data_IF_268854871171
#
_entry.id   IF_268854871171
#
_cell.length_a   1.000
_cell.length_b   1.000
_cell.length_c   1.000
_cell.angle_alpha   90.00
_cell.angle_beta   90.00
_cell.angle_gamma   90.00
#
_symmetry.space_group_name_H-M   'P 1'
#
loop_
_entity.id
_entity.type
_entity.pdbx_description
1 polymer ?
#
# COMPACT_ATOMS: atom_id res chain seq x y z
N UNK A 1 77.42 -28.84 -34.92
CA UNK A 1 77.45 -28.76 -36.54
C UNK A 1 75.65 -28.70 -36.87
N UNK A 2 75.26 -27.98 -37.52
CA UNK A 2 73.90 -27.53 -38.45
C UNK A 2 72.89 -27.39 -37.36
N UNK A 3 71.88 -26.60 -37.46
CA UNK A 3 72.05 -25.47 -38.34
C UNK A 3 70.89 -25.53 -39.38
N UNK A 4 69.54 -24.91 -38.40
CA UNK A 4 68.42 -24.69 -39.11
C UNK A 4 67.16 -24.14 -38.23
N UNK A 5 66.86 -22.66 -38.15
CA UNK A 5 66.19 -21.72 -38.70
C UNK A 5 64.53 -22.11 -39.22
N UNK A 6 63.43 -21.87 -39.44
CA UNK A 6 63.09 -20.38 -38.33
C UNK A 6 61.51 -20.52 -38.79
N UNK A 7 60.62 -19.72 -37.83
CA UNK A 7 59.47 -18.75 -38.32
C UNK A 7 58.27 -18.82 -37.26
N UNK A 8 58.51 -17.37 -37.11
CA UNK A 8 56.68 -16.64 -36.37
C UNK A 8 55.92 -16.77 -37.18
N UNK A 9 54.94 -17.08 -36.44
CA UNK A 9 53.86 -16.15 -37.21
C UNK A 9 53.14 -15.29 -36.17
N UNK A 10 52.79 -14.33 -35.60
CA UNK A 10 51.79 -13.47 -35.03
C UNK A 10 50.69 -12.61 -36.30
N UNK A 11 49.74 -13.32 -36.22
CA UNK A 11 48.47 -12.79 -36.16
C UNK A 11 47.06 -13.04 -35.29
N UNK A 12 47.17 -11.58 -34.46
CA UNK A 12 45.84 -10.62 -34.95
C UNK A 12 44.80 -10.69 -34.74
N UNK A 13 43.70 -10.10 -33.83
CA UNK A 13 42.41 -10.27 -33.29
C UNK A 13 41.52 -10.12 -34.55
N UNK A 14 40.61 -10.96 -34.45
CA UNK A 14 39.13 -10.09 -34.57
C UNK A 14 38.50 -11.18 -33.65
N UNK A 15 37.51 -11.19 -32.83
CA UNK A 15 36.18 -10.21 -32.59
C UNK A 15 34.95 -10.62 -33.30
N UNK A 16 34.40 -12.03 -32.51
CA UNK A 16 33.09 -12.20 -32.46
C UNK A 16 32.31 -12.34 -31.40
N UNK A 17 31.65 -11.05 -31.09
CA UNK A 17 30.67 -11.26 -29.78
C UNK A 17 29.37 -11.46 -30.59
N UNK A 18 29.14 -13.36 -30.00
CA UNK A 18 27.68 -13.55 -30.31
C UNK A 18 26.52 -12.64 -29.41
N UNK A 19 26.07 -12.15 -30.02
CA UNK A 19 24.77 -11.17 -30.05
C UNK A 19 23.77 -12.56 -30.15
N UNK A 20 23.15 -12.75 -28.51
CA UNK A 20 21.99 -13.54 -28.39
C UNK A 20 20.81 -12.07 -28.49
N UNK A 21 20.43 -11.71 -29.84
CA UNK A 21 19.27 -11.08 -29.85
C UNK A 21 18.30 -12.41 -29.89
N UNK A 22 17.75 -12.77 -28.78
CA UNK A 22 16.16 -13.40 -28.53
C UNK A 22 15.04 -12.81 -28.88
N UNK A 23 14.46 -12.66 -30.11
CA UNK A 23 13.38 -11.56 -30.23
C UNK A 23 12.48 -12.34 -29.97
N UNK A 24 11.85 -11.90 -28.45
CA UNK A 24 10.38 -12.36 -28.26
C UNK A 24 9.51 -11.66 -28.70
N UNK A 25 8.74 -12.18 -30.20
CA UNK A 25 7.49 -12.06 -30.64
C UNK A 25 6.80 -12.02 -29.34
N UNK A 26 6.34 -11.06 -28.65
CA UNK A 26 5.19 -10.79 -27.76
C UNK A 26 3.68 -11.12 -28.95
N UNK A 27 2.88 -11.71 -28.96
CA UNK A 27 1.85 -11.94 -29.68
C UNK A 27 0.92 -11.20 -28.68
N UNK A 28 0.97 -9.86 -28.78
CA UNK A 28 -0.03 -9.04 -27.94
C UNK A 28 -1.46 -9.26 -28.50
N UNK A 29 -1.94 -10.76 -27.43
CA UNK A 29 -3.83 -10.92 -27.59
C UNK A 29 -3.71 -9.65 -26.76
N UNK A 30 -4.40 -8.20 -27.28
CA UNK A 30 -4.90 -7.43 -26.09
C UNK A 30 -5.68 -8.07 -25.55
N UNK A 31 -5.59 -7.75 -24.47
CA UNK A 31 -6.22 -8.04 -23.08
C UNK A 31 -7.30 -6.79 -23.41
N UNK A 32 -8.79 -7.57 -23.52
CA UNK A 32 -9.66 -7.14 -23.50
C UNK A 32 -10.07 -7.09 -21.78
N UNK A 33 -10.19 -5.39 -21.76
CA UNK A 33 -11.04 -5.39 -19.98
C UNK A 33 -12.66 -5.78 -19.85
N UNK A 34 -12.55 -6.93 -19.10
CA UNK A 34 -13.69 -7.55 -19.30
C UNK A 34 -14.57 -6.45 -18.59
N UNK A 35 -14.36 -5.20 -17.35
CA UNK A 35 -15.31 -4.19 -16.88
C UNK A 35 -15.48 -3.19 -17.84
N UNK A 36 -15.15 -3.08 -19.01
CA UNK A 36 -15.14 -1.91 -20.16
C UNK A 36 -16.43 -1.30 -20.04
N UNK A 37 -16.62 -0.42 -19.42
CA UNK A 37 -18.20 -0.20 -19.60
C UNK A 37 -18.10 2.00 -19.85
N UNK A 38 -18.34 2.53 -21.49
CA UNK A 38 -18.43 3.88 -21.61
C UNK A 38 -18.75 4.85 -20.98
N UNK A 39 -20.02 4.23 -20.47
CA UNK A 39 -20.72 5.46 -19.15
C UNK A 39 -19.48 5.68 -18.02
N UNK A 40 -18.31 4.78 -17.47
CA UNK A 40 -17.99 5.01 -16.07
C UNK A 40 -16.29 5.26 -17.00
N UNK A 41 -15.87 7.04 -16.81
CA UNK A 41 -15.07 7.56 -17.18
C UNK A 41 -13.21 6.54 -17.02
N UNK A 42 -13.79 6.14 -15.44
CA UNK A 42 -12.70 5.16 -15.05
C UNK A 42 -12.25 3.72 -15.74
N UNK A 43 -13.29 3.14 -16.96
CA UNK A 43 -13.24 2.39 -17.54
C UNK A 43 -13.16 2.45 -18.58
N UNK A 44 -11.60 1.83 -18.77
CA UNK A 44 -11.34 1.69 -20.45
C UNK A 44 -10.90 0.64 -21.35
N UNK A 45 -10.91 0.30 -22.59
CA UNK A 45 -11.12 -0.64 -22.82
C UNK A 45 -9.79 -1.79 -22.78
N UNK A 46 -8.69 -1.23 -22.23
CA UNK A 46 -7.77 -1.87 -21.74
C UNK A 46 -6.91 -2.49 -20.67
N UNK A 47 -8.22 -1.66 -19.53
CA UNK A 47 -7.74 -1.74 -18.17
C UNK A 47 -9.02 -0.39 -17.43
N UNK A 48 -8.39 0.02 -16.05
CA UNK A 48 -8.32 1.08 -15.13
C UNK A 48 -7.62 2.50 -15.92
N UNK A 49 -7.86 3.88 -15.64
CA UNK A 49 -7.73 4.96 -15.25
C UNK A 49 -8.00 6.17 -13.97
N UNK A 50 -7.20 6.78 -13.71
CA UNK A 50 -7.42 7.61 -12.58
C UNK A 50 -8.41 8.60 -12.89
N UNK A 51 -9.42 9.39 -12.34
CA UNK A 51 -10.46 10.49 -12.62
C UNK A 51 -9.68 11.52 -12.91
N UNK A 52 -8.71 12.20 -12.13
CA UNK A 52 -8.00 12.94 -12.44
C UNK A 52 -7.03 13.58 -13.22
N UNK A 53 -5.76 12.31 -12.86
CA UNK A 53 -4.53 13.04 -13.27
C UNK A 53 -4.34 11.58 -14.10
N UNK A 54 -4.26 11.24 -15.04
CA UNK A 54 -3.92 10.39 -16.03
C UNK A 54 -2.37 10.44 -16.58
N UNK A 55 -1.25 11.23 -15.74
CA UNK A 55 0.10 10.98 -16.30
C UNK A 55 0.81 9.88 -15.75
N UNK A 56 1.30 8.84 -16.32
CA UNK A 56 2.39 8.14 -16.11
C UNK A 56 3.53 8.60 -16.34
N UNK A 57 4.75 7.63 -15.06
CA UNK A 57 5.32 8.04 -14.37
C UNK A 57 6.52 8.03 -16.11
N UNK A 58 7.10 9.21 -16.11
CA UNK A 58 8.35 9.11 -17.34
C UNK A 58 9.47 8.55 -16.76
N UNK A 59 10.64 8.29 -17.21
CA UNK A 59 11.98 8.20 -17.17
C UNK A 59 12.42 7.14 -15.84
N UNK A 60 11.94 5.99 -15.63
CA UNK A 60 11.87 5.09 -14.55
C UNK A 60 13.69 4.63 -14.88
N UNK A 61 14.02 4.50 -16.12
CA UNK A 61 15.57 4.37 -16.41
C UNK A 61 16.36 5.48 -15.90
N UNK A 62 16.63 6.79 -16.00
CA UNK A 62 16.94 8.36 -15.16
C UNK A 62 16.86 7.54 -13.77
N UNK A 63 15.35 7.82 -13.33
CA UNK A 63 15.37 7.53 -11.91
C UNK A 63 16.24 6.17 -11.15
N UNK A 64 16.26 5.03 -11.74
CA UNK A 64 17.65 3.85 -11.39
C UNK A 64 18.82 4.07 -11.43
N UNK A 65 19.03 5.56 -12.87
CA UNK A 65 20.53 5.85 -13.04
C UNK A 65 20.71 6.55 -11.71
N UNK A 66 20.03 7.71 -11.11
CA UNK A 66 20.29 8.48 -10.25
C UNK A 66 20.33 7.92 -8.98
N UNK A 67 19.41 6.44 -9.06
CA UNK A 67 19.32 5.74 -7.50
C UNK A 67 20.70 5.18 -7.61
N UNK A 68 21.35 4.73 -8.09
CA UNK A 68 22.66 3.80 -8.35
C UNK A 68 23.63 4.65 -8.11
N UNK A 69 24.05 5.88 -8.98
CA UNK A 69 24.85 7.02 -8.98
C UNK A 69 25.22 7.69 -7.77
N UNK A 70 24.19 8.78 -6.98
CA UNK A 70 24.11 8.77 -5.69
C UNK A 70 24.05 8.33 -4.59
N UNK A 71 24.03 6.87 -4.78
CA UNK A 71 23.42 5.61 -4.14
C UNK A 71 22.31 5.97 -2.64
N UNK A 72 21.32 6.19 -3.46
CA UNK A 72 19.64 6.25 -2.53
C UNK A 72 19.02 5.12 -2.80
N UNK A 73 18.25 4.73 -2.01
CA UNK A 73 17.81 6.07 -0.47
C UNK A 73 19.27 5.57 0.59
N UNK A 74 19.68 7.12 1.08
CA UNK A 74 20.40 7.16 1.97
C UNK A 74 19.84 6.00 3.15
N UNK A 75 20.95 5.64 4.13
CA UNK A 75 20.43 4.89 5.24
C UNK A 75 20.10 5.46 6.14
N UNK A 76 18.88 5.09 6.96
CA UNK A 76 18.84 5.87 8.49
C UNK A 76 19.81 6.56 9.10
N UNK A 77 19.44 7.53 9.86
CA UNK A 77 20.86 8.12 10.54
C UNK A 77 20.89 7.16 11.76
N UNK A 78 19.56 5.94 12.19
CA UNK A 78 19.63 5.02 13.04
C UNK A 78 19.88 3.57 12.99
N UNK A 79 20.55 3.59 11.88
CA UNK A 79 20.90 2.26 10.85
C UNK A 79 20.00 1.26 10.50
N UNK A 80 18.20 1.91 10.98
CA UNK A 80 17.41 0.79 10.34
C UNK A 80 16.96 0.19 11.87
N UNK A 81 17.19 1.12 13.02
CA UNK A 81 17.09 0.74 14.38
C UNK A 81 15.89 1.65 14.47
N UNK A 82 14.40 0.82 14.18
CA UNK A 82 13.11 1.31 14.39
C UNK A 82 12.54 1.12 15.47
N UNK A 83 11.57 1.56 16.59
CA UNK A 83 11.14 1.33 17.44
C UNK A 83 10.01 0.50 17.73
N UNK A 84 10.08 -0.88 17.36
CA UNK A 84 9.33 -1.74 17.87
C UNK A 84 8.33 -2.33 19.58
N UNK A 85 7.20 -1.68 19.19
CA UNK A 85 6.25 -2.14 20.53
C UNK A 85 6.09 -3.14 20.20
N UNK A 86 5.54 -3.84 21.48
CA UNK A 86 5.01 -5.13 21.05
C UNK A 86 3.51 -5.42 21.41
N UNK A 87 2.31 -5.51 20.49
CA UNK A 87 1.02 -5.35 20.63
C UNK A 87 0.52 -6.19 21.87
N UNK A 88 -0.23 -5.91 23.02
CA UNK A 88 -0.73 -6.34 23.99
C UNK A 88 -2.05 -7.41 23.24
N UNK A 89 -1.45 -8.48 22.77
CA UNK A 89 -2.16 -9.60 22.23
C UNK A 89 -3.35 -10.11 23.35
N UNK A 90 -3.16 -10.38 24.40
CA UNK A 90 -4.40 -10.59 25.67
C UNK A 90 -5.21 -9.51 25.48
N UNK A 91 -5.19 -7.81 25.42
CA UNK A 91 -6.13 -7.09 24.94
C UNK A 91 -6.56 -6.95 23.71
N UNK A 92 -5.82 -7.26 22.80
CA UNK A 92 -6.32 -7.72 21.43
C UNK A 92 -7.30 -8.78 21.19
N UNK A 93 -7.30 -9.70 21.29
CA UNK A 93 -8.33 -10.85 21.51
C UNK A 93 -9.53 -10.90 22.41
N UNK A 94 -9.24 -10.21 23.42
CA UNK A 94 -10.10 -10.18 24.67
C UNK A 94 -11.44 -8.74 24.44
N UNK A 95 -10.59 -7.82 23.36
CA UNK A 95 -11.44 -6.63 22.84
C UNK A 95 -13.00 -6.86 22.47
N UNK A 96 -14.12 -6.30 22.64
CA UNK A 96 -15.21 -6.48 22.16
C UNK A 96 -15.89 -5.01 21.65
N UNK A 97 -15.16 -4.54 22.22
CA UNK A 97 -16.18 -3.06 22.63
C UNK A 97 -15.30 -1.87 21.92
N UNK A 98 -14.07 -2.01 22.48
CA UNK A 98 -13.26 -0.45 22.48
C UNK A 98 -12.74 -0.16 20.49
N UNK A 99 -13.23 0.77 19.86
CA UNK A 99 -12.36 1.27 19.11
C UNK A 99 -10.37 1.69 18.96
N UNK A 100 -9.71 0.57 18.34
CA UNK A 100 -8.60 0.48 18.56
C UNK A 100 -7.83 0.88 17.36
N UNK A 101 -6.59 1.22 16.74
CA UNK A 101 -5.95 1.15 15.58
C UNK A 101 -4.65 0.70 15.97
N UNK A 102 -4.02 -0.54 16.05
CA UNK A 102 -2.94 -1.00 15.93
C UNK A 102 -2.11 -1.25 14.36
N UNK A 103 -0.99 -0.53 14.50
CA UNK A 103 -0.32 0.09 13.10
C UNK A 103 0.95 -1.16 13.43
N UNK A 104 0.74 -2.02 12.50
CA UNK A 104 1.53 -3.31 12.41
C UNK A 104 3.01 -2.90 11.62
N UNK A 105 2.96 -2.45 10.69
CA UNK A 105 3.78 -2.08 9.93
C UNK A 105 3.46 -1.38 8.70
N UNK A 106 3.72 -1.01 7.64
CA UNK A 106 3.87 -0.56 6.21
C UNK A 106 2.21 0.09 6.05
N UNK A 107 1.41 -0.47 4.83
CA UNK A 107 0.19 0.06 5.20
C UNK A 107 -1.02 -1.07 6.02
N UNK A 108 -0.31 -2.17 6.78
CA UNK A 108 -0.85 -3.15 7.94
C UNK A 108 -1.40 -2.37 8.93
N UNK A 109 -2.53 -2.50 8.84
CA UNK A 109 -3.49 -1.61 10.06
C UNK A 109 -4.48 -2.57 10.64
N UNK A 110 -4.48 -3.21 12.24
CA UNK A 110 -5.37 -3.34 12.57
C UNK A 110 -6.54 -2.58 13.53
N UNK A 111 -7.55 -2.22 12.77
CA UNK A 111 -8.92 -1.57 13.14
C UNK A 111 -9.56 -2.67 14.19
N UNK A 112 -10.12 -2.24 15.57
CA UNK A 112 -11.51 -3.31 16.18
C UNK A 112 -12.32 -2.14 16.31
N UNK A 113 -13.48 -2.31 15.80
CA UNK A 113 -14.05 -1.06 15.98
C UNK A 113 -15.10 -1.82 16.13
N UNK A 114 -16.81 -1.94 17.32
CA UNK A 114 -17.73 -2.46 17.43
C UNK A 114 -17.54 -3.99 17.43
N UNK A 115 -16.55 -4.92 18.34
CA UNK A 115 -15.94 -5.73 17.73
C UNK A 115 -15.69 -6.48 16.49
N UNK A 116 -15.57 -5.78 15.70
CA UNK A 116 -14.89 -6.33 14.46
C UNK A 116 -13.93 -6.02 14.05
N UNK A 117 -12.94 -6.84 13.92
CA UNK A 117 -11.35 -7.14 13.20
C UNK A 117 -11.01 -6.82 11.93
N UNK A 118 -10.97 -5.50 11.45
CA UNK A 118 -10.39 -5.26 9.93
C UNK A 118 -8.80 -5.19 9.85
N UNK A 119 -8.42 -5.75 9.04
CA UNK A 119 -7.01 -5.60 8.39
C UNK A 119 -7.05 -4.85 7.13
N UNK A 120 -6.36 -3.94 7.30
CA UNK A 120 -5.83 -3.33 5.77
C UNK A 120 -4.26 -3.86 5.45
N UNK A 121 -4.68 -3.74 3.94
CA UNK A 121 -3.63 -4.56 3.28
C UNK A 121 -2.41 -5.30 3.97
N UNK A 122 -2.91 -6.48 4.27
CA UNK A 122 -1.80 -7.16 4.71
C UNK A 122 -0.79 -8.06 4.75
N UNK A 123 0.49 -7.47 5.19
CA UNK A 123 1.82 -7.95 4.24
C UNK A 123 2.59 -8.97 5.76
N UNK A 124 2.87 -9.43 5.94
CA UNK A 124 3.62 -10.75 7.02
C UNK A 124 5.10 -10.82 6.00
N UNK A 125 5.24 -11.22 5.05
CA UNK A 125 6.48 -11.87 3.92
C UNK A 125 7.31 -10.10 4.07
N UNK A 126 9.11 -11.59 4.61
CA UNK A 126 9.92 -11.15 4.53
C UNK A 126 10.21 -9.65 2.86
N UNK A 127 9.71 -9.92 1.65
CA UNK A 127 10.15 -9.39 0.50
C UNK A 127 8.89 -8.95 0.05
N UNK A 128 8.26 -7.65 -0.47
CA UNK A 128 7.25 -7.38 -1.39
C UNK A 128 7.44 -7.52 -2.81
N UNK A 129 7.31 -9.32 -2.90
CA UNK A 129 7.83 -9.54 -4.49
C UNK A 129 7.36 -10.97 -4.87
N UNK A 130 7.11 -10.97 -5.92
CA UNK A 130 6.85 -12.69 -6.74
C UNK A 130 8.27 -13.20 -6.46
N UNK A 131 9.33 -13.52 -6.10
CA UNK A 131 10.40 -13.89 -5.63
C UNK A 131 10.97 -13.62 -4.29
N UNK A 132 11.88 -14.66 -4.02
CA UNK A 132 11.60 -14.63 -2.08
C UNK A 132 13.21 -14.43 -2.11
N UNK A 133 14.05 -14.06 -3.52
CA UNK A 133 15.46 -13.28 -3.72
C UNK A 133 15.19 -12.57 -3.91
N UNK A 134 14.62 -11.96 -4.72
CA UNK A 134 15.00 -10.23 -5.19
C UNK A 134 13.82 -9.34 -5.36
N UNK A 135 13.77 -7.97 -4.79
CA UNK A 135 12.78 -7.20 -4.77
C UNK A 135 13.09 -6.77 -3.24
N UNK A 136 11.84 -5.37 -2.56
CA UNK A 136 12.08 -4.76 -1.90
C UNK A 136 11.68 -5.49 -0.44
N UNK A 137 13.20 -5.74 0.63
CA UNK A 137 13.36 -6.35 1.49
C UNK A 137 12.69 -5.68 2.79
N UNK A 138 11.98 -6.33 3.97
CA UNK A 138 11.21 -5.43 4.88
C UNK A 138 12.61 -5.27 5.33
N UNK A 139 12.87 -4.22 6.02
CA UNK A 139 14.00 -3.98 7.43
C UNK A 139 13.51 -3.77 8.70
N UNK A 140 11.97 -3.76 9.21
CA UNK A 140 11.65 -3.85 10.39
C UNK A 140 9.86 -5.04 10.42
N UNK A 141 10.68 -5.95 11.42
CA UNK A 141 10.12 -7.00 11.22
C UNK A 141 8.61 -6.71 12.03
N UNK A 142 7.00 -7.00 11.40
CA UNK A 142 5.87 -7.21 12.01
C UNK A 142 6.34 -7.42 13.36
N UNK A 143 5.67 -6.58 14.47
CA UNK A 143 5.65 -6.84 15.89
C UNK A 143 5.37 -7.51 16.35
N UNK A 144 4.48 -8.18 15.38
CA UNK A 144 3.49 -9.59 16.11
C UNK A 144 3.39 -10.61 14.84
N UNK A 145 3.54 -12.17 15.05
CA UNK A 145 3.11 -13.06 14.34
C UNK A 145 2.00 -13.15 14.30
N UNK A 146 1.60 -14.00 13.25
CA UNK A 146 0.39 -14.02 12.22
C UNK A 146 -0.35 -14.73 13.32
N UNK A 147 -0.37 -15.57 14.20
CA UNK A 147 -0.67 -16.69 14.69
C UNK A 147 -1.23 -15.85 16.22
N UNK A 148 -1.10 -14.76 16.41
CA UNK A 148 -1.12 -13.99 17.74
C UNK A 148 -2.20 -13.18 17.33
N UNK A 149 -2.58 -12.46 15.82
CA UNK A 149 -3.68 -11.91 15.64
C UNK A 149 -4.84 -12.15 16.04
N UNK A 150 -6.00 -11.61 16.60
CA UNK A 150 -7.31 -11.97 16.96
C UNK A 150 -7.98 -12.45 15.60
N UNK A 151 -9.06 -13.44 15.57
CA UNK A 151 -9.75 -13.43 15.00
C UNK A 151 -10.27 -12.02 14.07
N UNK A 152 -9.67 -12.39 12.23
CA UNK A 152 -9.91 -11.12 11.56
C UNK A 152 -11.34 -11.41 10.84
N UNK A 153 -11.84 -10.94 11.11
CA UNK A 153 -13.52 -10.58 10.34
C UNK A 153 -13.48 -9.85 8.48
N UNK A 154 -13.08 -9.04 8.79
CA UNK A 154 -12.78 -8.26 7.49
C UNK A 154 -11.43 -8.09 6.99
N UNK A 155 -10.81 -8.40 5.57
CA UNK A 155 -9.26 -7.63 5.03
C UNK A 155 -10.14 -7.20 3.70
N UNK A 156 -9.33 -5.42 3.95
CA UNK A 156 -9.35 -4.59 2.86
C UNK A 156 -8.07 -4.66 1.94
N UNK A 157 -8.10 -4.69 1.24
CA UNK A 157 -6.98 -4.41 -0.22
C UNK A 157 -7.40 -3.11 -1.06
N UNK A 158 -6.49 -1.96 -1.02
CA UNK A 158 -6.55 -1.11 -1.56
C UNK A 158 -6.10 -1.08 -3.22
N UNK A 159 -5.44 -1.61 -3.36
CA UNK A 159 -4.93 -2.30 -4.84
C UNK A 159 -3.94 -3.89 -4.82
N UNK A 160 -3.29 -4.33 -5.76
CA UNK A 160 -2.62 -5.32 -6.34
C UNK A 160 -1.48 -5.61 -6.12
N UNK A 161 -0.40 -4.29 -5.41
CA UNK A 161 0.59 -4.21 -5.70
C UNK A 161 1.25 -5.36 -4.29
N UNK A 162 2.83 -5.70 -4.48
CA UNK A 162 3.26 -7.07 -3.54
C UNK A 162 3.43 -6.64 -2.34
N UNK A 163 3.55 -5.22 -1.88
CA UNK A 163 3.64 -5.02 -0.44
C UNK A 163 2.25 -4.48 -0.03
N UNK A 164 1.17 -4.66 -0.25
CA UNK A 164 -0.06 -4.77 -0.67
C UNK A 164 -0.81 -5.66 -0.50
N UNK A 165 -0.92 -6.70 -1.60
CA UNK A 165 -1.52 -7.86 -1.58
C UNK A 165 -0.34 -9.29 -1.73
N UNK A 166 -0.10 -9.14 -0.27
CA UNK A 166 1.05 -10.52 0.14
C UNK A 166 0.18 -11.60 -0.17
N UNK A 167 0.93 -12.84 -1.06
CA UNK A 167 -0.04 -14.57 -1.26
C UNK A 167 -0.14 -14.81 -0.12
N UNK A 168 1.33 -15.04 0.43
CA UNK A 168 1.35 -15.77 1.63
C UNK A 168 0.54 -15.88 2.71
N UNK A 169 0.69 -14.50 3.31
CA UNK A 169 -0.44 -13.60 4.14
C UNK A 169 -1.77 -13.97 3.95
N UNK A 170 -2.62 -13.75 2.35
CA UNK A 170 -4.26 -13.73 2.36
C UNK A 170 -4.08 -15.41 2.29
N UNK A 171 -3.36 -16.18 2.09
CA UNK A 171 -3.41 -17.39 2.22
C UNK A 171 -3.88 -18.08 3.32
N UNK A 172 -2.87 -17.43 4.46
CA UNK A 172 -3.09 -18.11 6.09
C UNK A 172 -3.98 -17.32 6.72
N UNK A 173 -4.31 -16.29 6.33
CA UNK A 173 -5.74 -15.71 6.51
C UNK A 173 -7.44 -16.51 6.47
N UNK A 174 -6.94 -16.93 4.96
CA UNK A 174 -8.05 -17.49 4.64
C UNK A 174 -8.28 -18.98 5.13
N UNK A 175 -7.19 -19.43 6.51
CA UNK A 175 -7.18 -21.09 6.88
C UNK A 175 -7.44 -20.33 8.21
N UNK A 176 -7.03 -19.20 8.71
CA UNK A 176 -6.99 -19.28 10.15
C UNK A 176 -8.27 -19.32 11.07
N UNK A 177 -8.24 -20.10 12.20
CA UNK A 177 -9.56 -20.82 12.76
C UNK A 177 -10.69 -19.86 13.61
N UNK A 178 -11.58 -20.51 12.95
CA UNK A 178 -12.88 -19.61 13.18
C UNK A 178 -13.49 -19.36 11.90
N UNK A 179 -12.76 -19.47 10.34
CA UNK A 179 -13.07 -19.37 8.99
C UNK A 179 -12.90 -18.24 8.42
N UNK A 180 -12.88 -18.32 7.49
CA UNK A 180 -11.90 -17.04 5.98
C UNK A 180 -12.45 -15.44 6.86
N UNK A 181 -11.59 -14.72 6.46
CA UNK A 181 -12.28 -13.26 6.46
C UNK A 181 -12.80 -12.47 5.38
N UNK A 182 -13.92 -11.96 4.99
CA UNK A 182 -14.28 -11.35 4.21
C UNK A 182 -13.52 -10.57 3.45
N UNK A 183 -12.68 -10.59 2.26
CA UNK A 183 -12.38 -10.05 1.89
C UNK A 183 -12.91 -9.09 0.58
N UNK A 184 -12.46 -7.84 1.05
CA UNK A 184 -12.87 -6.69 0.47
C UNK A 184 -11.98 -5.68 -0.83
N UNK A 185 -12.72 -6.16 -1.76
CA UNK A 185 -11.41 -5.97 -3.00
C UNK A 185 -11.88 -4.96 -3.96
N UNK A 186 -10.54 -3.90 -4.24
CA UNK A 186 -10.77 -3.63 -6.06
C UNK A 186 -11.43 -4.52 -6.92
N UNK A 187 -12.40 -4.26 -8.44
CA UNK A 187 -12.84 -4.73 -9.35
C UNK A 187 -11.26 -5.79 -9.95
N UNK A 188 -11.11 -6.64 -10.40
CA UNK A 188 -10.20 -7.35 -11.11
C UNK A 188 -9.38 -8.15 -10.18
N UNK A 189 -9.53 -7.92 -9.18
CA UNK A 189 -8.62 -8.42 -7.83
C UNK A 189 -9.31 -9.87 -7.43
N UNK A 190 -10.48 -10.18 -7.62
CA UNK A 190 -11.67 -11.57 -7.15
C UNK A 190 -10.83 -12.50 -8.00
N UNK A 191 -10.46 -12.61 -9.67
CA UNK A 191 -10.06 -13.67 -9.83
C UNK A 191 -8.77 -14.55 -9.36
N UNK A 192 -7.81 -13.50 -8.92
CA UNK A 192 -6.76 -14.25 -8.84
C UNK A 192 -6.58 -14.16 -6.94
N UNK A 193 -7.82 -13.98 -6.29
CA UNK A 193 -7.38 -14.65 -5.11
C UNK A 193 -8.53 -15.61 -5.19
N UNK A 194 -9.92 -16.19 -6.20
CA UNK A 194 -9.91 -17.45 -6.37
C UNK A 194 -9.69 -18.63 -6.85
N UNK A 195 -8.17 -17.90 -7.73
CA UNK A 195 -7.54 -18.90 -8.05
C UNK A 195 -6.76 -19.79 -7.10
N UNK A 196 -6.35 -18.83 -5.54
CA UNK A 196 -6.00 -19.36 -4.90
C UNK A 196 -6.23 -19.88 -3.72
N UNK A 197 -7.70 -19.93 -3.73
CA UNK A 197 -9.01 -20.73 -3.16
C UNK A 197 -9.52 -20.21 -2.23
N UNK A 198 -9.54 -18.78 -2.27
CA UNK A 198 -10.33 -17.72 -1.41
C UNK A 198 -11.10 -17.42 -2.05
N UNK A 199 -12.54 -17.29 -1.33
CA UNK A 199 -13.64 -17.87 -1.83
C UNK A 199 -14.42 -16.25 -1.33
N UNK A 200 -14.06 -16.45 0.19
CA UNK A 200 -15.03 -15.50 0.82
C UNK A 200 -14.59 -14.09 0.18
N UNK A 201 -15.02 -13.61 -1.32
CA UNK A 201 -14.56 -12.51 -1.69
C UNK A 201 -15.52 -11.36 -2.26
N UNK A 202 -15.41 -9.82 -2.20
CA UNK A 202 -16.69 -9.37 -2.59
C UNK A 202 -15.72 -8.32 -3.71
N UNK A 203 -15.88 -7.85 -4.61
CA UNK A 203 -15.40 -7.16 -5.48
C UNK A 203 -16.17 -5.88 -5.08
N UNK A 204 -15.71 -4.91 -5.62
CA UNK A 204 -16.30 -3.52 -5.81
C UNK A 204 -15.88 -2.45 -6.62
N UNK A 205 -16.20 -1.83 -7.16
CA UNK A 205 -16.10 -0.57 -8.10
C UNK A 205 -15.84 0.85 -7.07
N UNK A 206 -15.80 1.67 -7.70
CA UNK A 206 -15.54 3.24 -6.62
C UNK A 206 -16.88 3.53 -6.72
N UNK A 207 -17.34 3.88 -5.56
CA UNK A 207 -18.24 4.04 -4.68
C UNK A 207 -19.22 3.17 -4.49
N UNK A 208 -19.27 1.75 -4.48
CA UNK A 208 -19.62 0.69 -4.23
C UNK A 208 -19.83 0.31 -3.13
N UNK A 209 -20.33 -0.49 -2.53
CA UNK A 209 -20.29 -0.58 -1.07
C UNK A 209 -20.35 -2.14 -0.43
N UNK A 210 -20.33 -2.65 0.33
CA UNK A 210 -20.65 -4.05 1.42
C UNK A 210 -20.72 -3.66 2.74
N UNK A 211 -21.34 -4.53 3.48
CA UNK A 211 -21.59 -4.22 4.79
C UNK A 211 -21.51 -5.48 5.35
N UNK A 212 -20.70 -5.94 7.02
CA UNK A 212 -20.14 -6.63 7.48
C UNK A 212 -20.91 -6.35 8.88
N UNK A 213 -21.60 -7.03 9.56
CA UNK A 213 -21.41 -6.84 11.08
C UNK A 213 -22.08 -5.64 10.63
N UNK A 214 -21.95 -4.41 11.87
CA UNK A 214 -22.49 -3.26 12.27
C UNK A 214 -21.32 -2.20 11.63
N UNK A 215 -20.29 -2.65 10.28
CA UNK A 215 -19.50 -1.66 9.64
C UNK A 215 -20.10 -1.50 8.07
N UNK A 216 -19.74 -0.82 7.55
CA UNK A 216 -20.30 -0.27 6.17
C UNK A 216 -19.37 -0.08 5.43
N UNK A 217 -18.39 -0.40 4.28
CA UNK A 217 -17.30 -0.43 3.51
C UNK A 217 -17.70 0.55 2.41
N UNK A 218 -16.96 1.56 1.83
CA UNK A 218 -17.27 1.86 -0.02
C UNK A 218 -15.60 1.85 0.07
N UNK A 219 -15.52 1.80 -1.25
CA UNK A 219 -14.35 1.79 -1.86
C UNK A 219 -14.35 3.30 -2.69
N UNK A 220 -13.61 3.97 -2.63
CA UNK A 220 -13.44 5.10 -3.36
C UNK A 220 -12.42 5.57 -3.66
N UNK A 221 -12.36 6.44 -4.84
CA UNK A 221 -11.43 6.51 -5.47
C UNK A 221 -10.13 7.62 -4.94
N UNK A 222 -8.87 6.92 -5.34
CA UNK A 222 -8.01 7.54 -5.13
C UNK A 222 -6.85 7.40 -6.39
N UNK A 223 -5.85 8.05 -6.78
CA UNK A 223 -4.41 8.45 -7.68
C UNK A 223 -3.72 7.39 -7.55
N UNK A 224 -3.66 6.38 -7.78
CA UNK A 224 -3.08 5.14 -8.33
C UNK A 224 -2.92 4.59 -9.35
N UNK A 225 -2.23 3.37 -9.71
CA UNK A 225 -2.24 2.26 -10.10
C UNK A 225 -1.93 1.01 -9.94
N UNK A 226 -2.04 -0.03 -10.59
CA UNK A 226 -1.90 -1.45 -10.14
C UNK A 226 -1.37 -2.22 -11.28
N UNK A 227 -0.41 -3.15 -10.74
CA UNK A 227 0.40 -4.19 -11.45
C UNK A 227 1.13 -5.10 -10.37
N UNK A 228 0.98 -6.55 -11.13
CA UNK A 228 1.61 -7.70 -10.47
C UNK A 228 2.82 -8.53 -11.39
N UNK A 229 2.85 -8.08 -12.61
CA UNK A 229 3.70 -8.36 -13.72
C UNK A 229 3.84 -7.30 -14.72
N UNK A 230 4.83 -7.52 -15.47
CA UNK A 230 5.15 -6.92 -16.63
C UNK A 230 4.07 -6.56 -17.78
N UNK A 231 3.16 -6.95 -17.86
CA UNK A 231 1.91 -6.93 -18.50
C UNK A 231 0.65 -6.63 -18.02
N UNK A 232 0.35 -6.31 -16.82
CA UNK A 232 -0.53 -6.26 -16.39
C UNK A 232 -1.14 -4.97 -15.91
N UNK A 233 -0.49 -4.15 -16.76
CA UNK A 233 -0.72 -2.87 -15.56
C UNK A 233 -2.15 -2.38 -16.18
N UNK A 234 -2.76 -1.73 -14.67
CA UNK A 234 -3.86 -0.91 -14.85
C UNK A 234 -4.78 -2.35 -15.11
N UNK A 235 -4.69 -3.20 -15.58
CA UNK A 235 -6.21 -4.31 -15.78
C UNK A 235 -7.13 -4.67 -14.17
N UNK A 236 -6.00 -4.09 -13.32
CA UNK A 236 -7.27 -4.28 -11.90
C UNK A 236 -7.62 -2.99 -11.64
N UNK A 237 -8.60 -2.34 -10.60
CA UNK A 237 -8.47 -1.22 -10.28
C UNK A 237 -7.88 -1.68 -8.86
N UNK A 238 -7.73 0.27 -8.35
CA UNK A 238 -7.79 0.49 -7.04
C UNK A 238 -7.90 1.42 -6.44
N UNK A 239 -7.75 1.76 -4.72
CA UNK A 239 -9.03 2.23 -4.13
C UNK A 239 -8.51 2.96 -2.69
N UNK A 240 -9.16 4.18 -1.98
CA UNK A 240 -8.97 3.90 -0.99
C UNK A 240 -10.29 3.42 -0.37
N UNK A 241 -10.52 3.16 1.43
CA UNK A 241 -11.80 2.50 1.56
C UNK A 241 -12.09 3.38 2.46
N UNK A 242 -13.59 3.81 2.92
CA UNK A 242 -14.05 4.42 3.36
C UNK A 242 -15.12 3.12 4.43
N UNK A 243 -15.25 3.69 6.13
CA UNK A 243 -15.35 2.43 6.70
C UNK A 243 -16.14 3.24 7.49
N UNK A 244 -18.21 2.90 8.12
CA UNK A 244 -19.04 3.76 8.93
C UNK A 244 -19.37 2.64 9.91
N UNK A 245 -19.35 2.98 10.67
CA UNK A 245 -20.42 2.29 11.89
C UNK A 245 -21.53 2.17 11.47
N UNK A 246 -22.76 1.42 11.56
CA UNK A 246 -24.20 1.54 11.26
C UNK A 246 -24.75 2.63 11.90
N UNK A 247 -25.44 3.62 11.27
CA UNK A 247 -26.23 4.78 12.21
C UNK A 247 -26.77 4.95 13.30
N UNK A 248 -27.72 3.69 13.63
CA UNK A 248 -27.95 3.49 15.25
C UNK A 248 -27.10 2.86 16.23
N UNK A 249 -25.46 2.91 15.55
CA UNK A 249 -24.95 2.61 16.60
C UNK A 249 -24.53 3.74 17.89
N UNK A 250 -24.53 3.29 18.97
CA UNK A 250 -24.18 4.36 20.23
C UNK A 250 -22.88 5.21 20.28
N UNK A 251 -22.01 4.60 19.37
CA UNK A 251 -20.87 5.21 19.31
C UNK A 251 -20.48 5.09 18.12
N UNK A 252 -21.20 6.15 17.53
CA UNK A 252 -20.59 6.67 15.57
C UNK A 252 -19.52 6.61 15.57
N UNK A 253 -18.48 5.69 14.19
CA UNK A 253 -16.90 5.65 14.33
C UNK A 253 -16.99 5.65 12.72
N UNK A 254 -16.13 6.66 12.31
CA UNK A 254 -15.88 6.68 10.83
C UNK A 254 -14.10 6.68 10.47
N UNK A 255 -14.02 5.85 9.57
CA UNK A 255 -12.70 5.93 8.94
C UNK A 255 -12.42 6.05 7.77
N UNK A 256 -11.09 6.60 7.49
CA UNK A 256 -11.08 6.53 5.64
C UNK A 256 -9.08 5.94 5.88
N UNK A 257 -9.18 4.95 5.21
CA UNK A 257 -8.14 4.13 4.75
C UNK A 257 -7.59 4.74 3.09
N UNK A 258 -6.28 5.63 3.16
CA UNK A 258 -5.91 6.05 1.72
C UNK A 258 -5.94 4.98 0.49
N UNK A 259 -5.02 4.07 1.37
CA UNK A 259 -3.85 3.08 0.47
C UNK A 259 -2.82 4.21 -0.15
N UNK A 260 -2.28 3.74 -1.34
CA UNK A 260 -1.47 4.29 -1.82
C UNK A 260 -2.50 5.22 -2.73
N UNK A 261 -1.31 6.10 -2.96
CA UNK A 261 -2.39 7.73 -3.56
C UNK A 261 -1.12 8.59 -3.91
N UNK A 262 -1.27 9.60 -5.31
CA UNK A 262 -0.49 11.03 -5.25
C UNK A 262 -2.10 11.66 -4.74
N UNK A 263 -1.51 13.10 -4.68
CA UNK A 263 -3.13 14.16 -4.29
C UNK A 263 -3.53 14.38 -5.52
N UNK A 264 -4.99 14.36 -5.25
CA UNK A 264 -6.10 14.81 -6.42
C UNK A 264 -7.02 14.84 -5.71
N UNK A 265 -8.11 15.42 -6.64
CA UNK A 265 -9.47 16.28 -6.48
C UNK A 265 -10.37 15.24 -5.81
N UNK A 266 -10.00 13.98 -5.95
CA UNK A 266 -11.08 12.67 -5.49
C UNK A 266 -11.17 12.97 -3.43
N UNK A 267 -9.84 13.64 -2.77
CA UNK A 267 -10.04 13.82 -1.78
C UNK A 267 -11.32 15.23 -1.27
N UNK A 268 -11.62 15.69 -2.32
CA UNK A 268 -12.85 16.71 -1.98
C UNK A 268 -14.09 16.18 -2.44
N UNK A 269 -14.18 15.21 -3.36
CA UNK A 269 -15.33 14.61 -3.70
C UNK A 269 -15.68 13.45 -2.82
N UNK A 270 -14.97 12.76 -1.88
CA UNK A 270 -14.73 12.12 -0.64
C UNK A 270 -15.82 12.98 0.62
N UNK A 271 -14.97 13.90 0.78
CA UNK A 271 -15.25 14.79 1.90
C UNK A 271 -16.70 15.46 1.51
N UNK A 272 -17.16 15.48 0.42
CA UNK A 272 -18.41 16.35 -0.30
C UNK A 272 -19.19 14.72 0.01
N UNK A 273 -18.96 13.67 0.09
CA UNK A 273 -19.77 12.63 -0.22
C UNK A 273 -19.89 12.39 1.04
N UNK A 274 -18.82 11.87 1.98
CA UNK A 274 -18.51 11.49 3.12
C UNK A 274 -18.58 12.18 4.40
N UNK A 275 -18.69 13.65 4.55
CA UNK A 275 -18.62 14.27 5.51
C UNK A 275 -17.03 14.35 5.89
N UNK A 276 -17.04 14.36 7.61
CA UNK A 276 -15.41 13.90 8.16
C UNK A 276 -15.21 12.79 8.71
N UNK A 277 -13.91 12.37 8.90
CA UNK A 277 -13.45 11.31 9.19
C UNK A 277 -13.14 11.24 10.68
N UNK A 278 -13.11 10.32 11.59
CA UNK A 278 -12.96 10.33 13.00
C UNK A 278 -11.28 9.57 13.07
N UNK A 279 -11.17 8.76 12.23
CA UNK A 279 -9.75 8.43 11.74
C UNK A 279 -9.21 8.19 10.24
N UNK A 280 -8.27 8.98 10.25
CA UNK A 280 -7.86 8.52 8.73
C UNK A 280 -5.94 7.66 8.61
N UNK A 281 -6.01 7.17 7.90
CA UNK A 281 -5.01 5.77 7.43
C UNK A 281 -4.18 6.43 6.27
N UNK A 282 -3.36 7.30 6.58
CA UNK A 282 -2.51 7.87 4.98
C UNK A 282 -1.14 7.80 4.66
N UNK A 283 -0.87 7.55 3.76
CA UNK A 283 0.63 7.03 3.72
C UNK A 283 1.24 8.41 3.73
N UNK A 284 2.94 8.49 4.24
CA UNK A 284 3.49 9.09 3.89
C UNK A 284 5.24 9.14 3.75
N UNK A 285 5.20 8.18 3.27
CA UNK A 285 6.52 7.43 2.39
C UNK A 285 6.37 7.20 0.97
N UNK A 286 7.22 6.55 0.40
CA UNK A 286 7.45 6.03 -1.39
C UNK A 286 7.45 7.46 -1.61
N UNK A 287 8.07 8.77 -1.41
CA UNK A 287 7.13 9.87 -1.94
C UNK A 287 8.70 10.31 -2.66
N UNK A 288 10.12 10.29 -3.01
CA UNK A 288 10.57 10.46 -3.55
C UNK A 288 11.48 9.34 -4.97
N UNK A 289 11.72 10.41 -5.83
CA UNK A 289 11.38 11.45 -6.31
C UNK A 289 10.83 12.11 -6.68
N UNK A 290 10.19 13.65 -5.95
CA UNK A 290 8.89 14.01 -6.50
C UNK A 290 8.72 13.77 -7.78
N UNK A 291 9.50 14.30 -8.92
CA UNK A 291 9.45 14.13 -9.89
C UNK A 291 9.01 12.66 -11.03
N UNK A 292 8.70 12.01 -10.10
CA UNK A 292 9.02 10.59 -10.59
C UNK A 292 7.68 9.90 -9.73
N UNK A 293 7.82 10.41 -8.34
CA UNK A 293 6.64 9.74 -7.19
C UNK A 293 5.31 10.71 -7.16
N UNK A 294 5.26 11.73 -7.09
CA UNK A 294 4.31 12.51 -7.09
C UNK A 294 2.96 12.50 -7.63
N UNK A 295 2.56 11.70 -8.97
CA UNK A 295 1.53 11.55 -9.30
C UNK A 295 1.01 10.29 -8.56
N UNK A 296 1.37 9.47 -8.26
CA UNK A 296 1.60 7.98 -7.68
C UNK A 296 1.71 8.07 -6.24
N UNK A 297 2.25 8.80 -5.57
CA UNK A 297 2.32 8.52 -4.19
C UNK A 297 2.60 10.63 -3.64
N UNK A 298 1.56 10.82 -2.57
CA UNK A 298 1.91 11.89 -1.53
C UNK A 298 3.16 11.91 -1.42
N UNK A 299 3.81 13.04 -0.97
CA UNK A 299 4.75 13.47 0.27
C UNK A 299 3.94 13.40 1.83
N UNK A 300 5.26 14.40 2.82
CA UNK A 300 3.45 14.04 4.32
C UNK A 300 3.34 15.61 4.20
N UNK A 301 3.57 16.56 3.20
CA UNK A 301 2.75 17.79 2.96
C UNK A 301 1.36 17.68 2.52
N UNK A 302 2.00 16.66 1.19
CA UNK A 302 0.42 16.40 0.56
C UNK A 302 -0.40 15.72 1.35
N UNK A 303 0.39 14.67 2.44
CA UNK A 303 -0.54 13.59 3.21
C UNK A 303 -1.60 14.96 4.53
N UNK A 304 -1.00 15.89 5.20
CA UNK A 304 -1.00 16.61 5.60
C UNK A 304 -2.34 17.76 5.04
N UNK A 305 -2.38 18.13 3.84
CA UNK A 305 -3.34 18.29 2.87
C UNK A 305 -4.70 17.59 2.87
N UNK A 306 -4.07 16.16 2.82
CA UNK A 306 -5.03 15.12 2.71
C UNK A 306 -6.23 15.11 3.76
N UNK A 307 -5.42 15.11 4.77
CA UNK A 307 -5.98 15.06 6.42
C UNK A 307 -7.05 16.62 6.78
N UNK A 308 -6.47 17.65 6.50
CA UNK A 308 -7.17 18.80 6.64
C UNK A 308 -8.65 18.87 4.81
N UNK A 309 -8.50 17.99 3.73
CA UNK A 309 -9.11 18.47 2.71
C UNK A 309 -10.68 16.90 3.46
N UNK A 310 -10.16 16.12 3.76
CA UNK A 310 -11.51 14.70 4.36
C UNK A 310 -11.65 15.14 5.61
N UNK A 311 -10.98 16.48 6.18
CA UNK A 311 -11.56 17.01 7.60
C UNK A 311 -11.63 15.86 8.85
N UNK A 312 -10.41 14.70 9.08
CA UNK A 312 -9.80 13.93 9.28
C UNK A 312 -10.22 14.72 11.45
N UNK A 313 -10.45 13.82 12.09
CA UNK A 313 -10.13 14.51 12.90
C UNK A 313 -8.38 13.96 14.07
N UNK A 314 -8.52 12.61 13.62
CA UNK A 314 -7.10 12.19 13.97
C UNK A 314 -6.58 11.68 12.42
N UNK A 315 -5.25 10.78 12.56
CA UNK A 315 -4.31 10.78 11.36
C UNK A 315 -3.39 9.83 11.81
N UNK A 316 -3.13 8.64 11.08
CA UNK A 316 -1.96 7.75 11.43
C UNK A 316 -1.22 7.78 9.96
N UNK A 317 0.05 8.12 10.02
CA UNK A 317 1.04 8.10 9.15
C UNK A 317 1.17 6.90 8.99
N UNK A 318 1.00 5.94 7.53
CA UNK A 318 0.96 4.81 7.23
C UNK A 318 2.28 4.92 6.08
N UNK A 319 2.44 3.39 5.71
CA UNK A 319 3.34 3.38 3.90
C UNK A 319 4.91 4.03 4.40
N UNK A 320 5.28 4.25 5.79
CA UNK A 320 6.85 4.26 5.86
C UNK A 320 7.76 3.43 7.26
N UNK A 321 8.99 3.49 6.87
CA UNK A 321 9.35 2.80 8.24
C UNK A 321 9.61 1.39 8.02
N UNK A 322 9.30 0.85 6.87
CA UNK A 322 9.17 -0.45 6.36
C UNK A 322 9.99 -1.22 5.38
N UNK A 323 9.75 -0.59 3.97
CA UNK A 323 10.34 -1.29 3.21
C UNK A 323 11.20 -0.22 2.66
N UNK A 324 12.27 -0.08 1.99
CA UNK A 324 13.13 1.01 0.78
C UNK A 324 12.35 0.90 -0.89
N UNK A 325 11.13 1.10 -1.00
CA UNK A 325 10.97 1.30 -1.98
C UNK A 325 10.48 3.07 -2.92
N UNK A 326 11.29 3.92 -2.13
CA UNK A 326 11.43 5.37 -3.13
C UNK A 326 13.12 6.05 -1.94
N UNK A 327 13.64 6.95 -2.58
CA UNK A 327 14.26 7.39 -2.43
C UNK A 327 14.73 8.26 -1.06
N UNK A 328 13.77 8.61 -0.59
CA UNK A 328 13.82 9.37 0.99
C UNK A 328 14.72 8.26 2.02
N UNK A 329 14.95 8.28 2.80
CA UNK A 329 15.63 7.40 3.59
C UNK A 329 14.56 7.01 4.90
N UNK A 330 14.17 5.87 5.17
CA UNK A 330 13.09 5.37 5.48
C UNK A 330 12.92 5.82 7.35
N UNK A 331 13.66 6.66 8.00
CA UNK A 331 13.21 7.56 8.90
C UNK A 331 13.10 9.38 8.46
N UNK A 332 13.30 9.68 7.33
CA UNK A 332 12.68 10.78 6.82
C UNK A 332 11.48 11.22 7.15
N UNK A 333 9.98 10.54 7.09
CA UNK A 333 8.95 10.90 6.79
C UNK A 333 7.99 11.63 7.73
N UNK A 334 8.42 10.44 9.18
CA UNK A 334 7.66 11.06 10.22
C UNK A 334 8.71 12.79 11.02
N UNK A 335 9.92 13.37 10.36
CA UNK A 335 10.24 14.38 10.38
C UNK A 335 9.62 15.28 9.75
N UNK A 336 9.50 15.06 8.25
CA UNK A 336 9.28 16.20 7.00
C UNK A 336 7.49 15.81 7.46
N UNK A 337 6.51 14.96 8.29
CA UNK A 337 5.77 15.21 8.64
C UNK A 337 5.20 16.28 10.18
N UNK A 338 6.42 15.86 10.85
CA UNK A 338 6.54 17.20 11.72
C UNK A 338 6.49 18.47 11.09
N UNK A 339 7.08 18.74 10.08
CA UNK A 339 7.65 19.80 9.61
C UNK A 339 6.26 20.30 8.84
N UNK A 340 5.69 19.69 8.21
CA UNK A 340 4.47 19.48 7.43
C UNK A 340 3.59 20.53 8.27
N UNK A 341 3.05 19.88 9.53
CA UNK A 341 1.94 19.66 10.62
C UNK A 341 2.11 21.28 10.91
N UNK A 342 3.53 21.63 11.16
CA UNK A 342 3.72 22.76 12.04
C UNK A 342 3.56 23.74 10.84
N UNK A 343 4.14 23.83 9.57
CA UNK A 343 3.84 24.78 8.81
C UNK A 343 2.11 24.86 8.04
N UNK A 344 1.73 23.74 8.50
CA UNK A 344 -0.32 23.64 8.00
C UNK A 344 -0.86 24.26 9.29
N UNK A 345 -0.69 24.44 10.51
CA UNK A 345 -1.41 24.88 11.92
C UNK A 345 -1.77 23.22 12.06
N UNK A 346 -1.38 22.03 11.87
CA UNK A 346 -2.26 21.03 12.53
C UNK A 346 -1.45 20.68 13.62
N UNK A 347 -2.11 20.31 14.86
CA UNK A 347 -1.53 19.98 16.26
C UNK A 347 -1.01 18.25 15.92
N UNK A 348 -0.08 18.54 17.11
CA UNK A 348 1.21 16.90 16.54
C UNK A 348 0.32 16.08 16.90
N UNK A 349 -0.58 16.15 17.46
CA UNK A 349 -1.82 14.52 18.11
C UNK A 349 -2.40 14.71 17.56
N UNK A 350 -3.07 15.03 16.11
CA UNK A 350 -3.88 15.63 15.30
C UNK A 350 -3.65 14.44 13.70
N UNK A 351 -2.43 14.04 14.04
CA UNK A 351 -1.45 13.36 12.58
C UNK A 351 -0.49 13.03 13.43
N UNK A 352 -0.28 11.70 13.43
CA UNK A 352 0.92 10.84 14.00
C UNK A 352 1.62 10.61 13.15
N UNK A 353 3.21 9.85 13.38
CA UNK A 353 3.62 8.87 12.83
C UNK A 353 4.04 7.66 14.23
N UNK A 354 3.35 6.40 14.51
CA UNK A 354 3.16 6.02 15.23
C UNK A 354 4.87 4.72 15.09
N UNK A 355 4.96 3.96 16.59
CA UNK A 355 6.16 3.20 16.43
C UNK A 355 5.45 1.55 16.01
N UNK A 356 6.04 0.92 15.18
CA UNK A 356 5.58 -0.29 14.85
C UNK A 356 5.66 -0.99 15.83
N UNK A 357 3.70 -1.37 16.11
CA UNK A 357 2.83 -2.33 16.57
C UNK A 357 2.63 -1.54 17.78
N UNK A 358 2.37 -0.15 17.82
CA UNK A 358 1.83 0.66 18.76
C UNK A 358 0.55 0.92 18.61
N UNK A 359 -0.50 0.55 19.45
CA UNK A 359 -2.08 0.74 19.75
C UNK A 359 -2.35 2.32 19.75
N UNK A 360 -3.03 2.62 19.19
CA UNK A 360 -4.36 3.83 19.88
C UNK A 360 -5.36 3.88 20.02
N UNK A 361 -5.79 3.64 20.88
CA UNK A 361 -7.39 3.97 21.57
C UNK A 361 -8.60 5.55 21.58
N UNK A 362 -9.71 4.88 20.69
CA UNK A 362 -10.68 5.75 20.84
C UNK A 362 -11.51 5.56 22.15
N UNK A 363 -12.25 7.00 22.53
CA UNK A 363 -13.20 7.09 23.53
C UNK A 363 -14.42 6.65 22.65
N UNK A 364 -15.67 6.81 23.55
CA UNK A 364 -17.18 6.56 22.85
C UNK A 364 -17.45 8.19 21.78
N UNK A 365 -16.95 8.85 21.92
CA UNK A 365 -16.51 10.34 21.08
C UNK A 365 -15.61 10.43 20.15
N UNK A 366 -15.15 9.41 19.85
CA UNK A 366 -13.83 9.24 18.93
C UNK A 366 -12.77 10.16 19.20
N UNK A 367 -12.18 10.61 20.44
CA UNK A 367 -11.33 11.08 20.55
C UNK A 367 -10.38 9.97 21.17
N UNK A 368 -9.23 10.22 20.99
CA UNK A 368 -7.34 9.50 21.17
C UNK A 368 -7.39 9.71 23.00
N UNK A 369 -7.18 8.43 23.76
CA UNK A 369 -7.27 8.04 25.23
C UNK A 369 -5.83 7.39 25.04
N UNK A 370 -4.94 8.59 25.80
CA UNK A 370 -3.79 8.52 26.19
C UNK A 370 -3.26 7.23 26.64
#
# INVERSE_FOLDING_TARGET
MVGTAARSCRATRTGLLLALSATLMLAACGHKNPYYDPAKPHHTPEGFRNNYLDRKPDGLLKWQWQRITQGLPKPPANNYAFPIVRPDVVALHANKTDTTATWIGHATVLLQVQGTNVLTDPIWSKRASPLSFMGPKRHVPPPMDMNELPHIDVVLISHNHYDHLDRATVEQLNKQDGGPPLFLVPLGIKPWLNDLGITNVKELDWWESASQGSLNFHLVPVQHWSARSLTDRQETLWGGWTMHTNKDTATPFSVFFAGDTGFSKDFEDIATRFGSFDLALIPIGAYAPRWFMQTQHVDPADAVKIHQTIKSAYSIGVHWGTFEMADESLDEPPLALAEARKKAGVADQAFVALKHGETVRFDKNGAVIP
#
